data_IF_898100861175
#
_entry.id   IF_898100861175
#
_cell.length_a   1.000
_cell.length_b   1.000
_cell.length_c   1.000
_cell.angle_alpha   90.00
_cell.angle_beta   90.00
_cell.angle_gamma   90.00
#
_symmetry.space_group_name_H-M   'P 1'
#
loop_
_entity.id
_entity.type
_entity.pdbx_description
1 polymer ?
#
# COMPACT_ATOMS: atom_id res chain seq x y z
N UNK A 1 22.36 12.01 -8.36
CA UNK A 1 21.22 13.01 -7.58
C UNK A 1 20.31 12.94 -7.43
N UNK A 2 19.68 14.00 -8.28
CA UNK A 2 18.31 14.43 -8.41
C UNK A 2 17.34 12.87 -8.58
N UNK A 3 17.66 11.96 -8.74
CA UNK A 3 16.92 10.97 -9.57
C UNK A 3 16.71 10.25 -7.84
N UNK A 4 17.73 10.35 -7.16
CA UNK A 4 17.75 9.49 -5.77
C UNK A 4 16.01 10.61 -5.26
N UNK A 5 15.98 11.74 -5.22
CA UNK A 5 15.69 12.49 -4.73
C UNK A 5 14.42 12.66 -4.88
N UNK A 6 13.70 12.14 -6.05
CA UNK A 6 12.68 11.75 -6.47
C UNK A 6 12.25 10.56 -6.22
N UNK A 7 12.99 9.43 -6.09
CA UNK A 7 12.04 8.45 -5.79
C UNK A 7 12.07 8.36 -4.14
N UNK A 8 12.84 9.12 -3.13
CA UNK A 8 12.75 9.67 -1.83
C UNK A 8 11.16 10.62 -1.62
N UNK A 9 11.27 11.49 -2.48
CA UNK A 9 9.65 11.95 -2.82
C UNK A 9 8.52 11.33 -3.47
N UNK A 10 8.96 10.24 -4.31
CA UNK A 10 7.75 9.25 -3.93
C UNK A 10 7.11 8.40 -3.25
N UNK A 11 8.29 7.63 -2.56
CA UNK A 11 8.30 6.82 -1.30
C UNK A 11 7.27 7.40 0.05
N UNK A 12 7.72 8.68 0.26
CA UNK A 12 7.27 9.78 1.25
C UNK A 12 5.27 10.09 0.88
N UNK A 13 5.40 10.30 -0.22
CA UNK A 13 3.77 10.50 -0.80
C UNK A 13 3.55 9.24 -0.86
N UNK A 14 3.72 8.16 -1.15
CA UNK A 14 3.15 7.06 -1.12
C UNK A 14 2.53 6.98 0.48
N UNK A 15 4.01 6.51 1.31
CA UNK A 15 3.52 6.60 2.69
C UNK A 15 2.31 7.50 3.54
N UNK A 16 2.73 8.87 3.24
CA UNK A 16 1.43 9.76 3.69
C UNK A 16 0.21 9.61 3.31
N UNK A 17 0.04 9.19 1.75
CA UNK A 17 -1.35 8.82 1.29
C UNK A 17 -1.97 7.61 1.63
N UNK A 18 -1.18 6.60 2.16
CA UNK A 18 -1.60 5.64 2.55
C UNK A 18 -1.98 5.47 3.60
N UNK A 19 -1.61 6.41 5.01
CA UNK A 19 -1.84 6.54 6.24
C UNK A 19 -3.59 7.27 5.69
N UNK A 20 -3.19 8.38 5.32
CA UNK A 20 -4.57 9.19 4.98
C UNK A 20 -5.93 8.61 3.88
N UNK A 21 -5.52 7.88 3.69
CA UNK A 21 -6.54 6.45 2.93
C UNK A 21 -6.95 5.66 3.84
N UNK A 22 -6.25 5.09 4.56
CA UNK A 22 -6.81 4.17 5.89
C UNK A 22 -7.78 5.00 6.79
N UNK A 23 -7.42 6.26 7.22
CA UNK A 23 -8.02 6.91 7.71
C UNK A 23 -9.29 7.72 7.30
N UNK A 24 -9.47 8.13 6.47
CA UNK A 24 -10.16 8.36 5.57
C UNK A 24 -11.21 7.36 5.11
N UNK A 25 -11.07 6.10 5.41
CA UNK A 25 -11.58 5.08 4.70
C UNK A 25 -12.32 4.99 6.10
N UNK A 26 -11.51 4.85 7.31
CA UNK A 26 -12.09 4.36 8.88
C UNK A 26 -13.74 5.64 8.92
N UNK A 27 -13.46 6.97 8.13
CA UNK A 27 -14.38 8.20 9.06
C UNK A 27 -14.79 7.65 7.60
N UNK A 28 -15.34 7.50 6.74
CA UNK A 28 -16.36 7.39 5.49
C UNK A 28 -16.00 8.26 4.38
N UNK A 29 -14.96 8.96 5.03
CA UNK A 29 -14.42 10.23 4.14
C UNK A 29 -13.90 10.12 2.35
N UNK A 30 -15.24 9.26 1.91
CA UNK A 30 -14.63 8.97 0.16
C UNK A 30 -13.69 9.80 -1.02
N UNK A 31 -14.35 11.18 -0.35
CA UNK A 31 -13.35 12.07 -1.17
C UNK A 31 -11.82 12.26 -0.98
N UNK A 32 -11.27 12.27 0.31
CA UNK A 32 -10.14 11.96 0.72
C UNK A 32 -9.57 10.52 0.59
N UNK A 33 -10.17 9.75 0.50
CA UNK A 33 -10.03 8.54 0.49
C UNK A 33 -9.21 8.03 -0.94
N UNK A 34 -10.21 8.42 -2.38
CA UNK A 34 -10.12 8.44 -3.81
C UNK A 34 -8.79 9.43 -3.95
N UNK A 35 -8.47 10.76 -3.22
CA UNK A 35 -7.53 11.79 -3.34
C UNK A 35 -6.61 10.70 -2.79
N UNK A 36 -6.26 10.45 -1.99
CA UNK A 36 -5.45 9.48 -1.19
C UNK A 36 -4.68 8.34 -2.38
N UNK A 37 -6.10 7.29 -2.57
CA UNK A 37 -5.47 6.13 -3.67
C UNK A 37 -4.86 6.96 -4.89
N UNK A 38 -4.91 8.06 -5.67
CA UNK A 38 -4.94 8.42 -6.91
C UNK A 38 -3.30 8.73 -6.52
N UNK A 39 -2.91 9.14 -5.15
CA UNK A 39 -1.78 9.53 -5.25
C UNK A 39 -0.49 8.18 -5.16
N UNK A 40 -1.42 6.99 -4.01
CA UNK A 40 -0.23 5.86 -3.55
C UNK A 40 -0.38 5.44 -5.17
N UNK A 41 -1.31 5.50 -6.09
CA UNK A 41 -1.00 4.57 -7.13
C UNK A 41 -0.04 5.12 -8.31
N UNK A 42 -0.09 6.55 -7.98
CA UNK A 42 0.99 7.17 -9.28
C UNK A 42 2.19 7.10 -8.27
N UNK A 43 2.38 7.09 -7.37
CA UNK A 43 3.73 7.05 -6.21
C UNK A 43 4.62 5.26 -6.66
N UNK A 44 3.49 4.67 -6.18
CA UNK A 44 3.77 3.01 -6.89
C UNK A 44 4.23 2.56 -8.31
N UNK A 45 3.33 3.68 -9.06
CA UNK A 45 3.63 3.20 -10.57
C UNK A 45 5.31 4.21 -10.94
N UNK A 46 5.55 5.24 -10.11
CA UNK A 46 6.70 5.76 -10.53
C UNK A 46 8.19 4.82 -9.79
N UNK A 47 7.98 4.26 -8.47
CA UNK A 47 8.93 3.65 -7.89
C UNK A 47 9.06 2.57 -9.03
N UNK A 48 7.79 1.26 -9.03
CA UNK A 48 7.81 0.58 -10.32
C UNK A 48 8.55 0.91 -11.57
N UNK A 49 8.30 2.10 -12.17
CA UNK A 49 9.08 2.31 -13.35
C UNK A 49 10.53 2.63 -13.08
N UNK A 50 11.04 2.94 -12.13
CA UNK A 50 12.52 3.12 -11.37
C UNK A 50 13.30 2.45 -10.85
N UNK A 51 12.48 1.24 -10.52
CA UNK A 51 13.11 0.18 -10.44
C UNK A 51 13.59 0.14 -8.31
N UNK A 52 12.25 0.66 -8.19
CA UNK A 52 12.43 1.21 -7.35
C UNK A 52 11.43 0.93 -5.33
N UNK A 53 10.36 -0.04 -6.21
CA UNK A 53 9.64 0.01 -5.38
C UNK A 53 9.68 -1.42 -4.25
N UNK A 54 10.71 -2.17 -4.38
CA UNK A 54 10.87 -2.61 -3.15
C UNK A 54 11.55 -2.07 -1.74
N UNK A 55 11.50 -0.36 -2.12
CA UNK A 55 11.85 0.40 -0.98
C UNK A 55 10.60 0.62 -0.09
N UNK A 56 9.54 0.52 -0.32
CA UNK A 56 7.98 0.06 0.27
C UNK A 56 8.31 -1.21 1.08
N UNK A 57 9.12 -2.19 1.06
CA UNK A 57 9.77 -3.16 2.18
C UNK A 57 9.56 -2.36 3.78
N UNK A 58 9.96 -1.33 3.41
CA UNK A 58 10.87 -0.29 5.06
C UNK A 58 9.31 0.06 5.41
N UNK A 59 8.08 -0.02 4.94
CA UNK A 59 6.33 0.18 5.78
C UNK A 59 5.78 -0.87 5.78
N UNK A 60 6.51 -2.23 5.80
CA UNK A 60 5.87 -3.29 6.70
C UNK A 60 5.99 -3.14 8.07
N UNK A 61 6.73 -2.66 8.76
CA UNK A 61 6.86 -2.58 10.00
C UNK A 61 6.58 -1.34 10.53
N UNK A 62 5.63 -0.28 9.78
CA UNK A 62 5.03 1.36 10.04
C UNK A 62 4.20 0.86 11.30
N UNK A 63 4.00 1.61 12.02
CA UNK A 63 3.18 1.62 12.86
C UNK A 63 1.38 1.70 12.60
N UNK A 64 1.67 2.10 11.02
CA UNK A 64 0.15 2.87 10.61
C UNK A 64 -0.39 1.37 9.76
N UNK A 65 -1.25 1.21 10.49
CA UNK A 65 -2.17 -0.02 9.32
C UNK A 65 -1.96 -0.05 7.85
N UNK A 66 -2.57 1.62 7.53
CA UNK A 66 -2.49 1.71 6.60
C UNK A 66 -1.25 2.17 5.34
N UNK A 67 -0.24 2.37 5.82
CA UNK A 67 0.96 2.22 5.97
C UNK A 67 1.35 0.51 5.20
N UNK A 68 1.60 -0.69 6.33
CA UNK A 68 1.54 -1.77 5.90
C UNK A 68 0.64 -2.23 4.73
N UNK A 69 -0.66 -2.03 4.83
CA UNK A 69 -1.48 -2.64 4.03
C UNK A 69 -1.22 -2.28 2.71
N UNK A 70 -1.14 -0.88 2.29
CA UNK A 70 -0.91 -0.44 0.81
C UNK A 70 0.76 -0.96 0.47
N UNK A 71 1.68 -0.92 1.30
CA UNK A 71 3.02 -1.32 1.30
C UNK A 71 2.73 -3.08 1.01
N UNK A 72 2.31 -3.29 1.40
CA UNK A 72 2.39 -4.99 1.26
C UNK A 72 1.48 -5.63 0.05
N UNK A 73 0.20 -4.86 -0.28
CA UNK A 73 -0.33 -5.21 -1.63
C UNK A 73 0.12 -4.98 -3.04
N UNK A 74 1.17 -3.47 -3.12
CA UNK A 74 2.29 -3.30 -4.21
C UNK A 74 3.34 -3.89 -3.81
N UNK A 75 3.70 -4.83 -2.71
CA UNK A 75 4.82 -5.77 -2.72
C UNK A 75 4.77 -6.82 -3.42
N UNK A 76 3.21 -7.14 -2.98
CA UNK A 76 2.87 -8.80 -3.47
C UNK A 76 3.74 -10.06 -4.98
N UNK A 77 3.80 -8.40 -6.12
CA UNK A 77 4.09 -9.03 -6.62
C UNK A 77 5.86 -9.19 -7.12
N UNK A 78 6.49 -8.60 -6.19
CA UNK A 78 8.23 -8.70 -5.98
C UNK A 78 8.71 -9.19 -4.37
N UNK A 79 7.93 -9.75 -3.59
CA UNK A 79 7.47 -9.88 -2.54
C UNK A 79 7.03 -10.83 -1.84
N UNK A 80 6.27 -11.50 -2.72
CA UNK A 80 4.99 -11.93 -2.09
C UNK A 80 4.75 -12.75 -1.03
N UNK A 81 6.33 -13.27 -0.24
CA UNK A 81 5.66 -14.32 0.81
C UNK A 81 5.25 -13.08 2.01
N UNK A 82 6.37 -12.16 2.27
CA UNK A 82 6.52 -11.30 3.12
C UNK A 82 5.16 -9.81 3.06
N UNK A 83 5.03 -9.51 2.04
CA UNK A 83 3.85 -8.73 1.92
C UNK A 83 2.33 -9.94 2.07
N UNK A 84 2.29 -11.26 1.99
CA UNK A 84 1.24 -12.51 2.34
C UNK A 84 0.77 -11.95 3.88
N UNK A 85 1.94 -12.42 4.44
CA UNK A 85 2.31 -12.57 5.94
C UNK A 85 1.29 -11.10 6.54
N UNK A 86 1.72 -10.01 6.10
CA UNK A 86 1.20 -8.89 6.50
C UNK A 86 0.04 -8.74 6.02
N UNK A 87 -0.37 -9.26 5.01
CA UNK A 87 -1.82 -9.05 4.58
C UNK A 87 -2.86 -9.73 5.96
N UNK A 88 -2.35 -11.13 5.89
CA UNK A 88 -3.01 -12.14 6.40
C UNK A 88 -2.86 -11.36 7.88
N UNK A 89 -1.76 -10.92 8.39
CA UNK A 89 -2.21 -10.45 9.72
C UNK A 89 -2.51 -9.43 9.81
N UNK A 90 -3.28 -8.53 8.67
CA UNK A 90 -4.37 -7.41 9.48
C UNK A 90 -5.67 -8.24 9.09
N UNK A 91 -5.47 -9.22 7.77
CA UNK A 91 -6.96 -9.83 8.07
C UNK A 91 -7.29 -10.73 8.78
N UNK A 92 -6.73 -11.03 9.96
CA UNK A 92 -7.03 -11.55 11.01
C UNK A 92 -7.90 -10.43 12.16
N UNK A 93 -8.15 -8.92 11.94
CA UNK A 93 -8.55 -8.07 12.56
C UNK A 93 -10.20 -8.17 12.49
N UNK A 94 -11.17 -7.37 13.06
CA UNK A 94 -12.23 -6.78 13.16
C UNK A 94 -12.78 -5.77 12.88
N UNK A 95 -12.00 -4.92 11.72
CA UNK A 95 -11.97 -3.69 11.18
C UNK A 95 -12.51 -3.84 9.73
N UNK A 96 -12.47 -2.64 9.42
CA UNK A 96 -12.54 -1.76 7.65
C UNK A 96 -11.57 -2.39 6.96
N UNK A 97 -10.19 -1.91 7.34
CA UNK A 97 -9.18 -2.65 6.96
C UNK A 97 -8.68 -4.20 7.09
N UNK A 98 -9.23 -4.95 8.04
CA UNK A 98 -9.27 -6.24 8.04
C UNK A 98 -9.96 -6.82 6.98
N UNK A 99 -11.18 -5.97 6.42
CA UNK A 99 -12.09 -6.69 5.11
C UNK A 99 -11.48 -6.37 3.81
N UNK A 100 -10.57 -5.09 4.18
CA UNK A 100 -9.63 -4.86 2.94
C UNK A 100 -8.30 -5.36 2.23
N UNK A 101 -8.23 -5.79 3.23
CA UNK A 101 -7.19 -7.03 3.48
C UNK A 101 -7.59 -8.21 2.85
N UNK A 102 -8.40 -9.15 3.21
CA UNK A 102 -9.02 -10.08 2.89
C UNK A 102 -8.91 -10.21 1.51
N UNK A 103 -10.12 -8.76 0.89
CA UNK A 103 -10.03 -8.81 -0.19
C UNK A 103 -8.96 -8.36 -1.05
N UNK A 104 -8.14 -8.28 -0.99
CA UNK A 104 -6.74 -8.31 -1.48
C UNK A 104 -6.17 -9.90 -1.86
N UNK A 105 -6.53 -10.15 -1.09
CA UNK A 105 -5.38 -11.84 -1.29
C UNK A 105 -6.57 -12.42 -1.41
N UNK A 106 -7.68 -12.60 -1.43
CA UNK A 106 -8.44 -13.13 -2.19
C UNK A 106 -8.89 -12.58 -3.93
N UNK A 107 -8.45 -11.46 -3.99
CA UNK A 107 -8.06 -10.83 -5.56
C UNK A 107 -6.09 -11.50 -6.36
N UNK A 108 -5.82 -11.68 -4.89
CA UNK A 108 -4.27 -11.90 -5.58
C UNK A 108 -4.24 -13.67 -6.40
N UNK A 109 -5.13 -14.47 -4.74
CA UNK A 109 -4.74 -15.82 -5.29
C UNK A 109 -5.65 -16.06 -6.24
N UNK A 110 -6.77 -15.33 -6.56
CA UNK A 110 -7.49 -15.56 -8.03
C UNK A 110 -6.52 -15.17 -9.83
N UNK A 111 -5.48 -14.15 -9.06
CA UNK A 111 -5.03 -13.69 -10.26
C UNK A 111 -5.77 -12.94 -10.87
N UNK A 112 -6.53 -11.76 -10.19
CA UNK A 112 -7.16 -10.79 -10.21
C UNK A 112 -6.95 -9.37 -10.01
N UNK A 113 -5.73 -9.25 -9.24
CA UNK A 113 -5.84 -8.06 -8.68
C UNK A 113 -5.02 -7.30 -9.95
N UNK A 114 -5.35 -6.14 -9.90
CA UNK A 114 -4.87 -4.91 -10.74
C UNK A 114 -3.84 -3.92 -10.12
N UNK A 115 -2.72 -3.67 -10.33
CA UNK A 115 -1.77 -3.30 -9.81
C UNK A 115 -0.98 -1.73 -10.52
#
# INVERSE_FOLDING_TARGET
>A
MESLKKIETAYRKFEEAAIKHAEATETGNYAQANKSYQVIAKSARYLKETNSLKQLSKLLDSESVGARMWAATYLLPIFERNAMQILQSIASGNNIHSLTAKMTIDEWEKGTLVL
#
